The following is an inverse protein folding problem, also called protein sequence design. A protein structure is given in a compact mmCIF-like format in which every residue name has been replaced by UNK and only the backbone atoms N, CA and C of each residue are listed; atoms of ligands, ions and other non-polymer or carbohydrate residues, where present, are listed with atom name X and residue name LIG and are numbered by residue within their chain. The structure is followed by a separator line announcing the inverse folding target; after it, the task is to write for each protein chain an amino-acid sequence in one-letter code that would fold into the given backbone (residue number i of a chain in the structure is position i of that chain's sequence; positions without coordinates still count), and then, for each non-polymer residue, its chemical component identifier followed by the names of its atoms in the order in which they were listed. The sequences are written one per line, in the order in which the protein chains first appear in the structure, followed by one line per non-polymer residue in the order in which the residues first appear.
data_IF_100520832764
#
_entry.id   IF_100520832764
#
_cell.length_a   1.000
_cell.length_b   1.000
_cell.length_c   1.000
_cell.angle_alpha   90.00
_cell.angle_beta   90.00
_cell.angle_gamma   90.00
#
_symmetry.space_group_name_H-M   'P 1'
#
loop_
_entity.id
_entity.type
_entity.pdbx_description
1 polymer ?
#
# COMPACT_ATOMS: atom_id res chain seq x y z
N UNK A 1 10.66 46.75 24.99
CA UNK A 1 9.21 46.05 24.50
C UNK A 1 9.63 45.10 23.12
N UNK A 2 10.00 43.90 23.45
CA UNK A 2 10.87 42.94 21.86
C UNK A 2 9.84 42.21 21.51
N UNK A 3 9.45 42.18 20.72
CA UNK A 3 8.27 41.66 19.40
C UNK A 3 9.49 40.29 19.08
N UNK A 4 8.96 38.69 19.71
CA UNK A 4 8.97 37.77 19.37
C UNK A 4 7.98 37.89 17.54
N UNK A 5 9.37 37.79 16.76
CA UNK A 5 8.23 37.24 15.53
C UNK A 5 8.41 35.66 15.53
N UNK A 6 6.72 35.02 15.67
CA UNK A 6 6.91 33.90 15.15
C UNK A 6 6.92 33.00 13.76
N UNK A 7 7.96 32.46 13.21
CA UNK A 7 8.32 32.02 12.11
C UNK A 7 7.32 30.92 11.46
N UNK A 8 6.62 31.41 10.78
CA UNK A 8 5.89 30.35 10.52
C UNK A 8 6.35 28.85 10.11
N UNK A 9 6.05 27.53 10.59
CA UNK A 9 7.06 26.39 10.19
C UNK A 9 5.77 26.20 8.89
N UNK A 10 6.49 25.96 7.58
CA UNK A 10 6.26 25.42 6.17
C UNK A 10 6.28 23.73 6.89
N UNK A 11 4.86 22.70 6.79
CA UNK A 11 5.48 21.96 6.40
C UNK A 11 5.13 21.48 5.36
N UNK A 12 5.87 21.32 4.41
CA UNK A 12 6.30 20.76 3.38
C UNK A 12 5.56 19.17 3.45
N UNK A 13 4.25 18.74 3.23
CA UNK A 13 4.03 17.15 3.44
C UNK A 13 4.74 16.65 1.42
N UNK A 14 6.18 16.32 2.08
CA UNK A 14 6.52 15.50 0.73
C UNK A 14 5.43 14.39 0.26
N UNK A 15 4.56 14.62 -0.89
CA UNK A 15 3.98 13.51 -1.50
C UNK A 15 5.04 12.45 -1.37
N UNK A 16 4.86 11.43 -0.92
CA UNK A 16 5.63 10.32 -1.09
C UNK A 16 4.99 9.48 -2.44
N UNK A 17 5.38 9.89 -3.60
CA UNK A 17 5.38 9.01 -4.81
C UNK A 17 5.70 7.52 -4.53
N UNK A 18 4.62 6.81 -4.41
CA UNK A 18 4.43 5.36 -4.40
C UNK A 18 5.18 4.84 -5.97
N UNK A 19 7.30 4.92 -5.72
CA UNK A 19 8.18 4.61 -6.34
C UNK A 19 7.67 3.46 -6.36
N UNK A 20 7.35 2.57 -7.04
CA UNK A 20 7.68 1.16 -8.00
C UNK A 20 7.16 -0.07 -7.06
N UNK A 21 5.93 -0.64 -6.63
CA UNK A 21 5.48 -1.49 -6.14
C UNK A 21 6.33 -2.74 -6.81
N UNK A 22 7.22 -3.55 -7.61
CA UNK A 22 8.02 -4.59 -8.15
C UNK A 22 8.02 -5.54 -7.89
N UNK A 23 8.12 -6.34 -8.24
CA UNK A 23 7.72 -8.08 -7.54
C UNK A 23 9.24 -7.97 -6.48
N UNK A 24 10.62 -7.48 -7.08
CA UNK A 24 11.29 -7.71 -5.99
C UNK A 24 11.64 -6.83 -4.81
N UNK A 25 11.07 -5.63 -5.20
CA UNK A 25 10.76 -4.69 -3.74
C UNK A 25 9.64 -5.86 -2.46
N UNK A 26 8.83 -5.98 -3.05
CA UNK A 26 7.20 -6.97 -2.44
C UNK A 26 7.65 -8.21 -2.03
N UNK A 27 8.57 -9.07 -2.38
CA UNK A 27 9.18 -10.11 -2.44
C UNK A 27 10.29 -10.04 -1.03
N UNK A 28 10.89 -9.00 -0.93
CA UNK A 28 12.24 -8.40 -0.21
C UNK A 28 11.49 -8.24 1.34
N UNK A 29 10.55 -7.08 1.37
CA UNK A 29 9.50 -6.76 2.37
C UNK A 29 8.47 -7.41 3.47
N UNK A 30 8.06 -8.22 2.51
CA UNK A 30 7.21 -8.66 3.26
C UNK A 30 7.49 -10.63 3.31
N UNK A 31 6.53 -10.69 4.27
CA UNK A 31 6.67 -12.18 4.83
C UNK A 31 5.24 -12.50 4.98
N UNK A 32 5.23 -14.04 5.06
CA UNK A 32 3.90 -14.94 5.26
C UNK A 32 2.78 -14.19 4.61
N UNK A 33 2.91 -14.17 3.02
CA UNK A 33 1.79 -13.80 2.35
C UNK A 33 1.06 -14.74 1.95
N UNK A 34 -0.15 -14.44 2.45
CA UNK A 34 -1.26 -15.47 2.26
C UNK A 34 -2.46 -14.85 1.35
N UNK A 35 -3.11 -14.97 0.22
CA UNK A 35 -4.16 -14.95 0.02
C UNK A 35 -5.34 -15.28 0.61
N UNK A 36 -5.83 -13.76 1.38
CA UNK A 36 -7.56 -14.10 2.13
C UNK A 36 -8.85 -13.64 1.75
N UNK A 37 -9.79 -13.98 1.84
CA UNK A 37 -11.08 -12.98 1.66
C UNK A 37 -11.45 -12.15 2.38
N UNK A 38 -10.46 -12.44 4.02
CA UNK A 38 -11.03 -11.57 5.43
C UNK A 38 -12.72 -12.26 5.84
N UNK A 39 -12.74 -13.71 5.07
CA UNK A 39 -14.26 -13.80 5.20
C UNK A 39 -15.41 -13.58 4.33
N UNK A 40 -14.99 -12.60 3.55
CA UNK A 40 -16.69 -12.07 2.87
C UNK A 40 -16.86 -12.38 1.16
N UNK A 41 -17.66 -13.20 1.00
CA UNK A 41 -18.00 -13.63 -0.63
C UNK A 41 -17.57 -12.46 -1.34
N UNK A 42 -16.73 -12.97 -2.35
CA UNK A 42 -15.97 -11.58 -3.43
C UNK A 42 -14.98 -10.53 -3.21
N UNK A 43 -14.73 -10.94 -1.72
CA UNK A 43 -13.28 -10.14 -1.28
C UNK A 43 -11.85 -10.89 -1.77
N UNK A 44 -11.12 -10.46 -2.53
CA UNK A 44 -10.10 -11.46 -2.43
C UNK A 44 -9.41 -10.14 -1.93
N UNK A 45 -7.80 -11.08 -0.85
CA UNK A 45 -7.38 -9.32 -0.43
C UNK A 45 -5.54 -10.46 -0.27
N UNK A 46 -4.87 -9.66 -0.73
CA UNK A 46 -3.44 -10.49 -0.42
C UNK A 46 -2.80 -9.91 0.83
N UNK A 47 -2.88 -10.64 2.24
CA UNK A 47 -2.23 -10.46 3.40
C UNK A 47 -0.77 -10.56 3.89
N UNK A 48 -0.08 -9.75 4.87
CA UNK A 48 0.77 -10.78 4.98
C UNK A 48 1.54 -9.30 5.82
N UNK A 49 3.10 -9.71 6.50
CA UNK A 49 3.58 -8.91 7.25
C UNK A 49 4.50 -8.15 6.42
N UNK A 50 4.58 -6.35 6.38
CA UNK A 50 5.57 -5.79 6.02
C UNK A 50 6.36 -5.05 6.91
N UNK A 51 7.68 -4.69 6.39
CA UNK A 51 8.58 -3.81 6.78
C UNK A 51 8.65 -2.42 6.07
N UNK A 52 8.53 -1.36 6.91
CA UNK A 52 8.62 -0.07 6.26
C UNK A 52 10.23 0.11 6.38
N UNK A 53 10.38 1.20 5.76
CA UNK A 53 12.34 2.16 5.52
C UNK A 53 12.86 1.69 6.94
N UNK A 54 12.20 2.22 7.85
CA UNK A 54 12.75 1.66 9.30
C UNK A 54 12.94 0.31 9.89
N UNK A 55 12.51 -0.47 9.16
CA UNK A 55 12.35 -1.89 9.37
C UNK A 55 11.55 -2.42 10.69
N UNK A 56 10.57 -1.32 10.82
CA UNK A 56 9.49 -1.57 11.70
C UNK A 56 8.12 -3.07 10.46
N UNK A 57 7.95 -3.78 11.29
CA UNK A 57 6.71 -4.73 10.92
C UNK A 57 5.68 -3.96 10.76
N UNK A 58 4.56 -4.45 10.42
CA UNK A 58 2.97 -3.73 10.10
C UNK A 58 2.22 -5.04 9.22
N UNK A 59 0.88 -5.46 9.77
CA UNK A 59 0.17 -5.90 9.42
C UNK A 59 -0.23 -5.30 7.91
N UNK A 60 -0.09 -6.09 6.75
CA UNK A 60 -0.66 -5.10 5.40
C UNK A 60 -1.63 -5.55 4.74
N UNK A 61 -2.94 -5.08 4.18
CA UNK A 61 -3.74 -6.08 4.19
C UNK A 61 -4.12 -5.10 2.77
N UNK A 62 -3.64 -5.53 1.04
CA UNK A 62 -4.05 -5.41 -0.40
C UNK A 62 -5.88 -5.52 -0.65
N UNK A 63 -6.77 -5.09 -0.56
CA UNK A 63 -7.72 -5.17 -1.32
C UNK A 63 -7.56 -5.73 -2.67
N UNK A 64 -7.26 -6.61 -3.51
CA UNK A 64 -7.60 -7.00 -4.75
C UNK A 64 -8.42 -6.38 -5.74
N UNK A 65 -9.85 -6.24 -5.01
CA UNK A 65 -10.94 -6.19 -5.71
C UNK A 65 -10.81 -4.98 -6.78
N UNK A 66 -10.06 -3.71 -6.24
CA UNK A 66 -9.76 -2.51 -6.50
C UNK A 66 -9.10 -1.96 -7.28
N UNK A 67 -8.27 -3.35 -7.77
CA UNK A 67 -7.12 -2.97 -8.93
C UNK A 67 -7.31 -4.08 -10.10
N UNK A 68 -8.09 -5.18 -9.48
CA UNK A 68 -8.28 -6.90 -10.49
C UNK A 68 -9.15 -6.38 -10.90
N UNK A 69 -9.90 -7.34 -12.17
CA UNK A 69 -10.90 -7.76 -12.30
C UNK A 69 -10.63 -8.69 -13.84
N UNK A 70 -11.73 -9.06 -14.45
CA UNK A 70 -11.68 -10.04 -15.63
C UNK A 70 -11.67 -9.15 -16.84
N UNK A 71 -10.88 -9.49 -17.74
CA UNK A 71 -11.33 -9.10 -19.31
C UNK A 71 -12.68 -9.98 -19.79
N UNK A 72 -13.17 -9.68 -21.60
CA UNK A 72 -14.20 -10.20 -21.91
C UNK A 72 -14.29 -11.72 -22.15
N UNK A 73 -13.14 -11.96 -21.87
CA UNK A 73 -12.44 -13.59 -22.08
C UNK A 73 -12.34 -14.17 -20.44
N UNK A 74 -12.51 -13.09 -19.90
CA UNK A 74 -12.50 -13.92 -17.87
C UNK A 74 -11.02 -14.46 -17.54
N UNK A 75 -9.73 -13.24 -18.28
CA UNK A 75 -8.92 -13.12 -18.07
C UNK A 75 -8.44 -12.53 -17.15
N UNK A 76 -7.48 -12.82 -15.82
CA UNK A 76 -7.14 -11.62 -14.69
C UNK A 76 -6.40 -10.41 -15.43
N UNK A 77 -7.01 -9.42 -15.07
CA UNK A 77 -6.41 -7.98 -15.72
C UNK A 77 -6.54 -7.27 -14.69
N UNK A 78 -5.23 -5.90 -14.54
CA UNK A 78 -5.69 -4.93 -13.73
C UNK A 78 -5.91 -4.02 -14.56
N UNK A 79 -7.00 -3.31 -13.40
CA UNK A 79 -7.92 -2.35 -13.38
C UNK A 79 -7.39 -1.18 -12.85
N UNK A 80 -7.54 -0.19 -13.20
CA UNK A 80 -7.50 1.27 -12.19
C UNK A 80 -8.87 1.68 -12.26
N UNK A 81 -9.13 2.26 -10.35
CA UNK A 81 -10.06 2.42 -10.53
C UNK A 81 -10.69 3.76 -10.62
#
# INVERSE_FOLDING_TARGET
MRIARLLPAVFTAALATAAGLNEKVFLKQCQDVTLSGVGRPGQTSLVGQCHDRAGNWWLTVLNLNECLGADDYGRLVYQES
#
